data_IF_924473108025
#
_entry.id   IF_924473108025
#
_cell.length_a   1.000
_cell.length_b   1.000
_cell.length_c   1.000
_cell.angle_alpha   90.00
_cell.angle_beta   90.00
_cell.angle_gamma   90.00
#
_symmetry.space_group_name_H-M   'P 1'
#
loop_
_entity.id
_entity.type
_entity.pdbx_description
1 polymer ?
#
# COMPACT_ATOMS: atom_id res chain seq x y z
N UNK A 1 -4.50 -58.28 35.08
CA UNK A 1 -4.02 -57.06 34.94
C UNK A 1 -4.17 -56.88 33.40
N UNK A 2 -4.80 -55.91 33.14
CA UNK A 2 -4.92 -55.55 31.58
C UNK A 2 -5.04 -53.84 32.19
N UNK A 3 -3.58 -53.64 31.49
CA UNK A 3 -4.12 -51.64 31.31
C UNK A 3 -4.68 -51.54 29.88
N UNK A 4 -5.84 -50.71 29.91
CA UNK A 4 -6.16 -50.39 28.51
C UNK A 4 -5.57 -49.02 28.82
N UNK A 5 -5.33 -48.80 27.75
CA UNK A 5 -4.54 -47.40 26.93
C UNK A 5 -5.90 -46.87 26.51
N UNK A 6 -5.86 -45.93 27.31
CA UNK A 6 -6.89 -44.64 26.56
C UNK A 6 -6.08 -44.06 25.06
N UNK A 7 -7.07 -44.10 23.90
CA UNK A 7 -7.27 -43.27 22.76
C UNK A 7 -7.26 -41.57 23.46
N UNK A 8 -6.58 -41.03 23.63
CA UNK A 8 -7.04 -39.55 23.31
C UNK A 8 -7.72 -39.37 22.07
N UNK A 9 -8.76 -39.11 21.36
CA UNK A 9 -9.41 -38.30 20.34
C UNK A 9 -8.82 -36.95 20.40
N UNK A 10 -8.37 -37.21 19.25
CA UNK A 10 -7.50 -35.45 18.53
C UNK A 10 -8.71 -35.23 18.61
N UNK A 11 -9.76 -33.94 19.09
CA UNK A 11 -10.66 -33.48 18.36
C UNK A 11 -10.56 -32.68 17.73
N UNK A 12 -9.79 -32.49 16.16
CA UNK A 12 -9.94 -31.94 15.29
C UNK A 12 -11.14 -31.40 14.28
N UNK A 13 -11.73 -30.38 15.16
CA UNK A 13 -12.89 -29.82 14.71
C UNK A 13 -11.97 -28.91 13.61
N UNK A 14 -12.58 -29.75 12.12
CA UNK A 14 -12.29 -28.70 11.02
C UNK A 14 -12.75 -27.47 11.25
N UNK A 15 -12.17 -26.50 10.60
CA UNK A 15 -12.46 -25.26 10.97
C UNK A 15 -12.57 -24.81 9.55
N UNK A 16 -13.94 -24.50 9.00
CA UNK A 16 -14.66 -24.14 8.10
C UNK A 16 -14.33 -22.74 7.51
N UNK A 17 -13.10 -22.14 7.99
CA UNK A 17 -12.97 -20.81 8.53
C UNK A 17 -11.81 -20.70 7.05
N UNK A 18 -12.45 -20.09 5.85
CA UNK A 18 -11.56 -19.92 4.94
C UNK A 18 -10.81 -17.88 5.19
N UNK A 19 -9.96 -17.72 4.81
CA UNK A 19 -9.28 -16.37 4.59
C UNK A 19 -8.81 -16.18 3.33
N UNK A 20 -9.00 -14.61 3.01
CA UNK A 20 -8.81 -14.43 1.46
C UNK A 20 -7.95 -13.40 1.57
N UNK A 21 -6.84 -13.42 1.09
CA UNK A 21 -6.04 -12.04 0.92
C UNK A 21 -6.36 -11.29 0.14
N UNK A 22 -6.65 -10.01 -0.20
CA UNK A 22 -7.17 -9.18 -1.19
C UNK A 22 -6.56 -7.93 -1.12
N UNK A 23 -5.24 -8.27 -2.49
CA UNK A 23 -4.32 -6.60 -2.72
C UNK A 23 -5.21 -5.87 -3.19
N UNK A 24 -5.44 -4.85 -3.16
CA UNK A 24 -5.79 -3.69 -3.71
C UNK A 24 -4.87 -2.26 -3.69
N UNK A 25 -5.17 -1.92 -4.58
CA UNK A 25 -4.72 -0.30 -4.78
C UNK A 25 -5.43 0.85 -4.43
N UNK A 26 -4.69 1.66 -3.46
CA UNK A 26 -5.69 3.05 -3.25
C UNK A 26 -6.01 4.06 -4.37
N UNK A 27 -6.41 3.37 -5.09
CA UNK A 27 -7.42 4.24 -6.25
C UNK A 27 -9.19 4.14 -6.21
N UNK A 28 -9.94 5.13 -6.74
CA UNK A 28 -11.12 5.13 -6.72
C UNK A 28 -11.55 3.70 -7.78
N UNK A 29 -10.62 3.77 -8.59
CA UNK A 29 -11.62 2.84 -9.47
C UNK A 29 -11.64 1.40 -8.98
N UNK A 30 -10.65 0.71 -8.10
CA UNK A 30 -10.90 -0.27 -7.41
C UNK A 30 -12.10 -0.40 -7.26
N UNK A 31 -12.93 0.21 -6.93
CA UNK A 31 -14.33 0.10 -5.42
C UNK A 31 -15.17 -0.33 -6.53
N UNK A 32 -15.25 -0.17 -7.46
CA UNK A 32 -15.84 -1.52 -8.30
C UNK A 32 -15.82 -2.72 -8.36
N UNK A 33 -14.64 -3.34 -8.51
CA UNK A 33 -14.36 -4.73 -8.36
C UNK A 33 -13.88 -5.07 -7.01
N UNK A 34 -13.66 -4.58 -6.10
CA UNK A 34 -13.79 -4.48 -4.66
C UNK A 34 -15.60 -5.18 -4.90
N UNK A 35 -16.39 -4.38 -4.85
CA UNK A 35 -17.56 -5.08 -4.55
C UNK A 35 -17.88 -5.91 -5.59
N UNK A 36 -17.80 -6.05 -6.43
CA UNK A 36 -18.35 -7.50 -7.58
C UNK A 36 -16.93 -8.77 -6.94
N UNK A 37 -15.97 -8.59 -6.14
CA UNK A 37 -15.31 -9.66 -5.45
C UNK A 37 -16.40 -9.61 -4.51
N UNK A 38 -16.10 -9.43 -3.65
CA UNK A 38 -17.56 -9.10 -2.31
C UNK A 38 -18.42 -9.71 -2.86
N UNK A 39 -19.10 -9.24 -3.75
CA UNK A 39 -20.54 -10.20 -4.10
C UNK A 39 -20.35 -11.64 -4.86
N UNK A 40 -18.82 -11.84 -5.02
CA UNK A 40 -19.19 -13.57 -5.76
C UNK A 40 -18.08 -14.54 -4.58
N UNK A 41 -17.72 -13.61 -3.65
CA UNK A 41 -16.74 -14.41 -3.06
C UNK A 41 -17.60 -14.67 -1.45
N UNK A 42 -18.51 -13.44 -1.06
CA UNK A 42 -19.67 -13.69 0.03
C UNK A 42 -19.28 -13.53 0.98
N UNK A 43 -18.09 -12.73 1.22
CA UNK A 43 -17.18 -12.62 2.89
C UNK A 43 -18.24 -12.28 4.07
N UNK A 44 -18.05 -13.12 5.07
CA UNK A 44 -18.86 -12.65 6.52
C UNK A 44 -18.16 -11.67 7.56
N UNK A 45 -17.00 -11.72 7.13
CA UNK A 45 -15.86 -10.31 7.64
C UNK A 45 -15.46 -10.12 6.63
N UNK A 46 -14.98 -8.35 6.89
CA UNK A 46 -13.81 -8.06 5.96
C UNK A 46 -13.26 -7.12 6.93
N UNK A 47 -11.86 -7.00 6.86
CA UNK A 47 -10.47 -6.71 7.86
C UNK A 47 -9.53 -5.82 6.46
N UNK A 48 -10.06 -4.18 6.91
CA UNK A 48 -9.22 -3.02 6.65
C UNK A 48 -8.01 -2.83 6.86
N UNK A 49 -6.92 -2.48 6.31
CA UNK A 49 -5.79 -1.98 6.24
C UNK A 49 -6.03 -0.60 6.98
N UNK A 50 -6.27 -0.37 7.98
CA UNK A 50 -5.94 0.88 8.80
C UNK A 50 -6.29 0.63 10.20
N UNK A 51 -5.88 1.66 10.73
CA UNK A 51 -5.59 2.03 12.34
C UNK A 51 -7.42 2.18 13.10
N UNK A 52 -7.54 1.45 14.24
CA UNK A 52 -8.61 1.29 14.79
C UNK A 52 -8.97 2.93 15.13
N UNK A 53 -10.01 3.10 14.69
CA UNK A 53 -11.21 4.46 15.26
C UNK A 53 -12.01 3.88 15.91
N UNK A 54 -12.11 4.94 17.13
CA UNK A 54 -13.60 4.34 18.04
C UNK A 54 -14.89 4.88 17.66
N UNK A 55 -14.39 5.83 16.41
CA UNK A 55 -15.64 6.50 15.74
C UNK A 55 -16.32 5.53 14.36
N UNK A 56 -15.57 4.66 14.14
CA UNK A 56 -15.09 3.98 12.61
C UNK A 56 -17.00 3.30 12.53
N UNK A 57 -16.89 2.43 13.92
CA UNK A 57 -19.01 1.99 13.77
C UNK A 57 -19.78 2.57 13.77
N UNK A 58 -20.11 4.18 14.16
CA UNK A 58 -20.64 5.55 14.37
C UNK A 58 -20.71 6.18 12.81
N UNK A 59 -19.77 5.35 11.50
CA UNK A 59 -20.05 6.00 10.69
C UNK A 59 -20.35 5.21 10.14
N UNK A 60 -19.51 3.84 9.68
CA UNK A 60 -20.80 2.83 8.81
C UNK A 60 -22.32 2.32 9.35
N UNK A 61 -22.75 2.94 10.69
CA UNK A 61 -24.12 3.08 11.14
C UNK A 61 -25.28 4.78 10.60
N UNK A 62 -23.95 5.21 9.92
CA UNK A 62 -24.62 6.54 9.58
C UNK A 62 -24.43 7.89 10.58
N UNK A 63 -24.48 7.61 11.78
CA UNK A 63 -24.49 8.47 12.73
C UNK A 63 -23.44 9.17 13.12
N UNK A 64 -22.56 9.06 12.29
CA UNK A 64 -22.09 10.42 11.55
C UNK A 64 -21.32 10.46 10.83
N UNK A 65 -21.61 11.31 9.57
CA UNK A 65 -20.74 11.35 8.44
C UNK A 65 -19.62 11.21 8.15
N UNK A 66 -19.63 11.17 6.95
CA UNK A 66 -18.18 10.28 5.96
C UNK A 66 -17.18 11.39 6.29
N UNK A 67 -17.40 13.05 6.06
CA UNK A 67 -16.79 14.07 6.07
C UNK A 67 -16.19 13.96 7.76
N UNK A 68 -17.06 14.05 8.53
CA UNK A 68 -16.77 13.74 10.26
C UNK A 68 -15.80 13.15 10.34
N UNK A 69 -15.74 11.65 10.07
CA UNK A 69 -15.37 10.96 10.69
C UNK A 69 -13.88 10.86 10.10
N UNK A 70 -13.59 11.83 8.97
CA UNK A 70 -11.89 12.51 8.77
C UNK A 70 -11.91 13.66 9.05
N UNK A 71 -12.46 14.08 9.86
CA UNK A 71 -12.07 15.32 10.52
C UNK A 71 -10.59 15.39 11.35
N UNK A 72 -9.86 15.65 11.22
CA UNK A 72 -8.72 15.46 12.38
C UNK A 72 -7.45 14.82 11.85
N UNK A 73 -7.76 14.43 10.84
CA UNK A 73 -6.60 13.92 9.93
C UNK A 73 -5.68 13.79 8.71
N UNK A 74 -4.85 14.32 8.49
CA UNK A 74 -4.40 14.37 6.83
C UNK A 74 -4.17 12.88 6.47
N UNK A 75 -4.91 12.95 5.65
CA UNK A 75 -4.79 11.48 4.85
C UNK A 75 -4.03 11.93 2.99
N UNK A 76 -3.05 10.60 3.12
CA UNK A 76 -2.69 10.95 1.63
C UNK A 76 -3.10 10.63 0.42
N UNK A 77 -4.66 10.45 0.17
CA UNK A 77 -5.52 10.65 -0.55
C UNK A 77 -6.54 11.16 -0.46
N UNK A 78 -7.16 12.17 0.04
CA UNK A 78 -8.57 12.57 0.83
C UNK A 78 -9.68 12.01 0.10
N UNK A 79 -9.64 12.03 -1.37
CA UNK A 79 -11.04 12.19 -2.24
C UNK A 79 -10.86 10.62 -2.76
N UNK A 80 -10.02 9.76 -2.40
CA UNK A 80 -9.71 8.23 -2.62
C UNK A 80 -10.64 7.53 -1.65
N UNK A 81 -9.68 8.05 -0.05
CA UNK A 81 -10.71 7.92 1.13
C UNK A 81 -11.72 8.00 1.79
N UNK A 82 -12.44 9.05 0.78
CA UNK A 82 -13.73 9.58 1.13
C UNK A 82 -14.50 8.72 0.27
N UNK A 83 -13.85 8.59 -0.65
CA UNK A 83 -14.93 8.08 -1.83
C UNK A 83 -14.81 6.18 -1.08
N UNK A 84 -14.02 5.84 -0.93
CA UNK A 84 -13.85 4.37 -0.11
C UNK A 84 -14.32 4.11 1.05
N UNK A 85 -14.80 5.18 2.10
CA UNK A 85 -15.89 5.55 3.32
C UNK A 85 -17.10 5.24 3.05
N UNK A 86 -17.51 6.40 1.61
CA UNK A 86 -18.60 6.47 1.27
C UNK A 86 -19.39 4.82 0.74
N UNK A 87 -18.24 3.99 -0.03
CA UNK A 87 -18.59 2.69 -0.13
C UNK A 87 -18.52 1.84 0.95
N UNK A 88 -17.97 1.79 1.97
CA UNK A 88 -18.15 0.90 3.02
C UNK A 88 -19.63 1.15 3.62
N UNK A 89 -19.62 2.55 3.85
CA UNK A 89 -21.37 2.81 4.14
C UNK A 89 -22.56 2.12 3.22
N UNK A 90 -22.28 2.54 2.53
CA UNK A 90 -23.26 1.81 1.13
C UNK A 90 -23.42 0.21 1.82
N UNK A 91 -22.00 -0.57 1.66
CA UNK A 91 -21.63 -1.74 1.87
C UNK A 91 -22.24 -2.10 2.96
N UNK A 92 -22.04 -1.65 4.21
CA UNK A 92 -22.80 -1.94 5.64
C UNK A 92 -24.26 -2.24 5.57
N UNK A 93 -25.24 -0.95 4.75
CA UNK A 93 -26.52 -0.72 4.39
C UNK A 93 -27.17 -1.88 3.39
N UNK A 94 -26.06 -2.61 2.77
CA UNK A 94 -26.97 -2.97 1.40
C UNK A 94 -26.48 -4.66 1.81
N UNK A 95 -25.24 -5.18 3.01
CA UNK A 95 -25.32 -6.25 3.54
C UNK A 95 -25.09 -6.23 4.95
N UNK A 96 -25.97 -5.78 5.53
CA UNK A 96 -25.22 -6.09 7.03
C UNK A 96 -25.21 -6.90 7.68
N UNK A 97 -25.18 -8.21 7.43
CA UNK A 97 -24.58 -9.38 7.80
C UNK A 97 -22.91 -9.41 7.46
N UNK A 98 -22.46 -8.32 6.42
CA UNK A 98 -20.58 -8.54 6.90
C UNK A 98 -20.30 -7.79 7.84
N UNK A 99 -19.71 -8.46 8.40
CA UNK A 99 -18.68 -7.66 9.52
C UNK A 99 -17.96 -7.05 8.92
N UNK A 100 -17.77 -5.44 9.26
CA UNK A 100 -16.15 -4.96 8.55
C UNK A 100 -15.69 -3.70 9.87
N UNK A 101 -14.55 -4.56 10.38
CA UNK A 101 -13.03 -4.06 10.68
C UNK A 101 -12.17 -3.67 10.92
N UNK A 102 -11.76 -2.26 11.20
CA UNK A 102 -10.22 -2.32 11.25
C UNK A 102 -8.82 -2.63 11.93
N UNK A 103 -8.26 -3.25 10.94
CA UNK A 103 -6.99 -3.98 11.80
C UNK A 103 -5.92 -3.55 11.30
N UNK A 104 -5.25 -3.32 11.68
CA UNK A 104 -3.80 -2.59 11.73
C UNK A 104 -3.31 -2.25 13.09
N UNK A 105 -2.20 -2.99 13.57
CA UNK A 105 -1.04 -3.38 14.63
C UNK A 105 -1.15 -1.49 15.19
N UNK A 106 -1.28 -1.33 16.14
CA UNK A 106 -0.72 -0.08 16.54
C UNK A 106 1.15 0.22 16.71
N UNK A 107 1.74 0.14 16.05
CA UNK A 107 2.85 0.42 16.36
C UNK A 107 3.22 1.92 16.87
N UNK A 108 3.88 2.76 17.82
CA UNK A 108 3.94 3.54 18.01
C UNK A 108 4.41 4.81 16.62
N UNK A 109 3.02 4.96 16.16
CA UNK A 109 3.08 5.49 14.56
C UNK A 109 3.45 7.24 14.90
N UNK A 110 3.28 7.56 15.78
CA UNK A 110 4.21 8.69 16.24
C UNK A 110 5.82 8.72 15.92
N UNK A 111 6.72 7.56 16.42
CA UNK A 111 7.85 7.79 15.78
C UNK A 111 7.83 7.65 14.54
N UNK A 112 6.94 6.47 13.81
CA UNK A 112 7.43 6.34 12.71
C UNK A 112 6.92 7.19 11.62
N UNK A 113 6.40 8.21 12.27
CA UNK A 113 5.57 9.60 11.69
C UNK A 113 7.31 10.57 11.44
N UNK A 114 7.41 10.66 12.96
CA UNK A 114 8.62 11.28 13.57
C UNK A 114 10.44 11.27 12.00
N UNK A 115 10.12 10.14 12.62
CA UNK A 115 11.23 9.39 11.52
C UNK A 115 11.05 9.89 9.83
N UNK A 116 9.94 9.48 9.34
CA UNK A 116 9.25 9.72 8.06
C UNK A 116 9.94 11.16 7.91
N UNK A 117 9.30 11.89 8.58
CA UNK A 117 9.39 13.62 8.05
C UNK A 117 10.49 13.78 8.20
N UNK A 118 11.33 13.78 9.00
CA UNK A 118 12.89 13.92 9.00
C UNK A 118 13.60 13.59 7.77
N UNK A 119 13.33 12.39 7.36
CA UNK A 119 13.69 11.99 6.21
C UNK A 119 13.01 12.95 4.69
N UNK A 120 12.03 12.99 4.57
CA UNK A 120 11.24 13.64 3.77
C UNK A 120 11.80 15.42 3.93
N UNK A 121 12.36 15.72 4.92
CA UNK A 121 12.80 17.08 5.00
C UNK A 121 14.51 17.36 5.00
N UNK A 122 14.65 15.45 4.93
CA UNK A 122 16.09 15.56 4.24
C UNK A 122 16.26 15.71 3.02
N UNK A 123 15.45 14.77 2.19
CA UNK A 123 15.27 14.85 0.81
C UNK A 123 15.05 16.52 0.21
N UNK A 124 14.15 16.97 0.70
CA UNK A 124 13.46 18.41 0.35
C UNK A 124 14.79 19.17 0.65
N UNK A 125 16.07 19.37 1.70
CA UNK A 125 17.22 20.04 1.75
C UNK A 125 17.77 19.48 0.41
N UNK A 126 18.60 18.94 0.03
CA UNK A 126 19.12 18.55 -0.70
C UNK A 126 18.56 18.80 -1.77
N UNK A 127 17.24 18.42 -2.03
CA UNK A 127 16.69 19.48 -3.43
C UNK A 127 16.75 20.72 -3.32
N UNK A 128 16.32 21.68 -2.20
CA UNK A 128 16.44 22.60 -2.55
C UNK A 128 18.09 23.39 -2.46
N UNK A 129 19.25 22.53 -1.87
CA UNK A 129 20.67 22.85 -2.21
C UNK A 129 21.00 22.44 -3.99
N UNK A 130 20.21 21.58 -4.61
CA UNK A 130 20.67 20.94 -5.43
C UNK A 130 21.51 20.02 -5.52
N UNK A 131 21.88 19.89 -4.31
CA UNK A 131 22.52 18.08 -4.14
C UNK A 131 21.71 16.68 -4.56
N UNK A 132 21.73 16.70 -5.96
CA UNK A 132 21.37 15.38 -6.44
C UNK A 132 21.83 14.06 -5.61
N UNK A 133 23.43 13.69 -5.33
CA UNK A 133 23.87 12.26 -4.65
C UNK A 133 23.08 12.84 -3.46
N UNK A 134 23.22 13.60 -2.68
CA UNK A 134 22.42 13.80 -1.11
C UNK A 134 21.16 13.38 -1.29
N UNK A 135 20.11 13.92 -2.35
CA UNK A 135 18.58 13.38 -2.49
C UNK A 135 18.31 11.98 -2.92
N UNK A 136 19.47 11.58 -3.52
CA UNK A 136 19.01 10.52 -4.18
C UNK A 136 19.57 9.38 -2.79
N UNK A 137 20.69 9.45 -1.91
CA UNK A 137 20.78 8.93 -0.69
C UNK A 137 20.02 8.83 -0.30
N UNK A 138 19.16 10.20 0.40
CA UNK A 138 18.05 10.00 1.43
C UNK A 138 16.78 9.25 1.04
N UNK A 139 16.61 9.58 -0.82
CA UNK A 139 15.34 8.78 -0.88
C UNK A 139 15.76 7.36 -0.52
N UNK A 140 16.68 6.57 -1.07
CA UNK A 140 17.18 5.25 -0.49
C UNK A 140 17.22 4.74 0.99
N UNK A 141 17.51 5.88 1.77
CA UNK A 141 17.01 6.45 3.11
C UNK A 141 15.62 5.59 3.63
N UNK A 142 15.10 6.57 2.97
CA UNK A 142 13.66 6.68 3.02
C UNK A 142 13.08 4.85 2.77
N UNK A 143 13.73 4.55 1.23
CA UNK A 143 12.84 3.55 1.22
C UNK A 143 13.47 2.30 1.74
N UNK A 144 14.30 1.92 2.89
CA UNK A 144 15.05 1.35 3.65
C UNK A 144 14.25 1.05 4.57
N UNK A 145 13.84 1.85 5.43
CA UNK A 145 14.06 2.78 6.89
C UNK A 145 12.23 2.25 6.54
N UNK A 146 11.32 2.41 5.25
CA UNK A 146 9.87 2.09 5.34
C UNK A 146 9.51 0.76 4.78
N UNK A 147 10.97 0.31 4.41
CA UNK A 147 10.91 -1.63 4.29
C UNK A 147 10.94 -2.39 5.39
N UNK A 148 11.87 -1.74 6.33
CA UNK A 148 11.70 -1.98 7.83
C UNK A 148 11.06 -2.21 8.41
N UNK A 149 10.01 -0.47 8.29
CA UNK A 149 8.72 -1.04 9.29
C UNK A 149 7.97 -1.69 8.50
N UNK A 150 7.36 -1.78 7.50
CA UNK A 150 6.44 -2.75 7.02
C UNK A 150 6.86 -4.06 7.08
N UNK A 151 7.79 -4.77 7.10
CA UNK A 151 8.19 -5.84 7.41
C UNK A 151 7.75 -6.70 9.20
N UNK A 152 7.66 -5.44 10.10
CA UNK A 152 7.29 -5.75 11.53
C UNK A 152 6.02 -5.44 11.17
N UNK A 153 5.51 -4.80 10.35
CA UNK A 153 3.75 -4.14 10.91
C UNK A 153 3.28 -5.58 10.27
N UNK A 154 3.49 -6.12 8.96
CA UNK A 154 2.92 -7.03 8.23
C UNK A 154 2.85 -8.80 8.65
N UNK A 155 3.87 -8.72 9.78
CA UNK A 155 4.11 -10.22 10.47
C UNK A 155 3.14 -10.06 11.96
N UNK A 156 3.42 -8.51 12.54
CA UNK A 156 2.28 -8.19 13.66
C UNK A 156 0.50 -8.17 13.40
N UNK A 157 0.34 -7.42 12.16
CA UNK A 157 -1.15 -7.79 11.14
C UNK A 157 -1.51 -9.06 11.21
N UNK A 158 -0.52 -9.82 10.47
CA UNK A 158 -0.90 -11.30 10.20
C UNK A 158 -1.12 -11.87 11.65
N UNK A 159 -0.25 -11.92 12.42
CA UNK A 159 -0.33 -12.35 13.68
C UNK A 159 -1.30 -12.41 14.74
N UNK A 160 -2.01 -11.12 14.90
CA UNK A 160 -3.19 -10.57 15.19
C UNK A 160 -4.34 -11.47 14.73
N UNK A 161 -4.18 -11.25 13.17
CA UNK A 161 -5.64 -11.60 12.94
C UNK A 161 -5.32 -13.29 12.97
N UNK A 162 -4.32 -13.85 12.97
CA UNK A 162 -4.41 -15.66 13.10
C UNK A 162 -4.50 -15.62 14.70
N UNK A 163 -4.15 -14.97 15.87
CA UNK A 163 -4.74 -14.88 17.46
C UNK A 163 -6.61 -15.36 17.56
N UNK A 164 -6.85 -14.49 16.68
CA UNK A 164 -8.24 -14.20 16.43
C UNK A 164 -9.32 -14.80 16.25
N UNK A 165 -8.42 -15.48 15.05
CA UNK A 165 -9.20 -16.46 14.02
C UNK A 165 -9.29 -18.03 15.19
N UNK A 166 -7.80 -18.21 15.43
CA UNK A 166 -7.41 -19.61 16.88
C UNK A 166 -8.45 -19.00 18.22
N UNK A 167 -8.40 -18.23 18.03
CA UNK A 167 -9.67 -17.93 19.48
C UNK A 167 -10.84 -17.79 19.30
N UNK A 168 -11.79 -18.37 18.11
CA UNK A 168 -12.83 -18.63 17.34
C UNK A 168 -13.79 -17.27 17.41
N UNK A 169 -13.09 -16.00 17.57
CA UNK A 169 -13.61 -14.30 17.70
C UNK A 169 -13.89 -14.48 16.19
N UNK A 170 -13.26 -14.79 15.11
CA UNK A 170 -13.60 -14.64 13.64
C UNK A 170 -13.20 -15.97 13.05
N UNK A 171 -14.66 -16.54 12.48
CA UNK A 171 -15.00 -17.80 11.75
C UNK A 171 -15.20 -17.17 10.47
N UNK A 172 -15.43 -18.37 9.67
CA UNK A 172 -16.22 -18.39 8.49
C UNK A 172 -15.37 -17.85 7.04
N UNK A 173 -15.78 -16.86 6.04
CA UNK A 173 -15.14 -16.41 4.94
C UNK A 173 -14.76 -15.29 5.42
N UNK A 174 -13.56 -15.08 5.25
CA UNK A 174 -13.00 -14.02 5.73
C UNK A 174 -12.01 -13.02 4.69
N UNK A 175 -12.34 -12.00 4.35
CA UNK A 175 -11.65 -10.91 3.56
C UNK A 175 -11.12 -10.22 4.31
N UNK A 176 -9.09 -10.47 3.81
CA UNK A 176 -8.32 -9.42 4.25
C UNK A 176 -7.79 -8.27 3.36
N UNK A 177 -8.31 -7.07 3.17
CA UNK A 177 -7.67 -6.39 2.65
C UNK A 177 -5.82 -6.07 2.88
N UNK A 178 -4.93 -6.09 1.91
CA UNK A 178 -4.18 -5.67 1.53
C UNK A 178 -3.27 -4.58 0.77
N UNK A 179 -2.76 -3.62 0.97
CA UNK A 179 -2.33 -2.89 -0.08
C UNK A 179 -1.37 -3.71 -1.07
N UNK A 180 -1.35 -3.35 -2.66
CA UNK A 180 -0.47 -4.01 -3.33
C UNK A 180 1.32 -4.22 -2.81
N UNK A 181 1.47 -3.37 -1.95
CA UNK A 181 2.91 -3.25 -1.69
C UNK A 181 3.14 -4.34 -0.47
N UNK A 182 1.98 -4.57 0.59
CA UNK A 182 1.47 -5.50 1.54
C UNK A 182 2.15 -6.92 1.61
N UNK A 183 2.99 -7.50 0.22
CA UNK A 183 3.07 -8.88 -0.36
C UNK A 183 3.37 -9.72 0.81
N UNK A 184 3.84 -9.44 2.00
CA UNK A 184 4.57 -10.72 3.48
C UNK A 184 3.02 -11.13 4.39
N UNK A 185 2.12 -10.12 4.39
CA UNK A 185 0.94 -10.52 4.95
C UNK A 185 0.46 -12.32 4.57
N UNK A 186 0.11 -12.51 3.35
CA UNK A 186 -0.48 -13.85 3.21
C UNK A 186 0.38 -14.64 3.58
N UNK A 187 2.07 -14.26 2.95
CA UNK A 187 3.20 -15.29 3.64
C UNK A 187 3.16 -15.83 5.18
N UNK A 188 2.94 -14.82 6.09
CA UNK A 188 2.63 -15.07 7.64
C UNK A 188 1.23 -15.12 7.91
N UNK A 189 0.47 -15.04 7.57
CA UNK A 189 -1.21 -15.69 7.61
C UNK A 189 -1.26 -17.60 7.42
N UNK A 190 -0.58 -17.46 6.37
CA UNK A 190 0.26 -19.04 5.87
C UNK A 190 0.99 -19.68 7.00
N UNK A 191 2.19 -19.17 6.87
CA UNK A 191 2.44 -19.47 8.46
C UNK A 191 1.62 -19.85 9.71
N UNK A 192 1.12 -18.89 10.17
CA UNK A 192 0.48 -19.01 11.21
C UNK A 192 -1.29 -19.30 11.25
N UNK A 193 -1.79 -19.45 9.89
CA UNK A 193 -3.01 -20.42 9.90
C UNK A 193 -2.60 -21.68 8.93
N UNK A 194 -1.81 -22.33 9.37
CA UNK A 194 -1.31 -23.66 8.41
C UNK A 194 -2.56 -24.72 8.10
N UNK A 195 -3.57 -24.43 9.20
CA UNK A 195 -4.44 -25.42 9.01
C UNK A 195 -5.61 -24.99 8.76
N UNK A 196 -6.02 -23.43 8.11
CA UNK A 196 -6.92 -22.97 7.47
C UNK A 196 -7.11 -23.04 5.73
N UNK A 197 -7.91 -22.35 5.24
CA UNK A 197 -7.77 -22.60 3.68
C UNK A 197 -7.26 -21.04 3.68
N UNK A 198 -5.99 -20.68 3.27
CA UNK A 198 -5.86 -19.14 3.07
C UNK A 198 -5.17 -18.71 1.55
N UNK A 199 -5.94 -17.97 1.19
CA UNK A 199 -5.81 -17.70 -0.57
C UNK A 199 -5.41 -16.50 -0.88
N UNK A 200 -5.35 -15.94 -1.77
CA UNK A 200 -4.64 -14.62 -2.01
C UNK A 200 -5.21 -14.44 -3.85
N UNK A 201 -6.08 -13.19 -3.87
CA UNK A 201 -6.29 -12.49 -5.07
C UNK A 201 -5.99 -10.70 -5.23
N UNK A 202 -5.30 -10.52 -6.51
CA UNK A 202 -4.49 -9.90 -6.57
C UNK A 202 -5.83 -8.40 -7.56
N UNK A 203 -6.43 -7.72 -7.67
CA UNK A 203 -6.87 -6.84 -7.95
C UNK A 203 -6.46 -5.95 -8.94
N UNK A 204 -5.35 -5.41 -8.07
CA UNK A 204 -4.36 -4.59 -8.79
C UNK A 204 -3.45 -4.81 -10.46
N UNK A 205 -3.59 -5.74 -10.33
CA UNK A 205 -2.89 -6.73 -11.29
C UNK A 205 -4.14 -6.96 -12.21
N UNK A 206 -4.92 -7.42 -12.35
CA UNK A 206 -6.48 -7.78 -13.17
C UNK A 206 -6.29 -6.53 -13.61
N UNK A 207 -6.85 -5.38 -12.92
CA UNK A 207 -7.36 -4.04 -13.50
C UNK A 207 -6.42 -3.55 -14.26
N UNK A 208 -4.68 -3.23 -14.23
CA UNK A 208 -4.12 -2.57 -15.06
C UNK A 208 -3.93 -3.30 -15.81
N UNK A 209 -3.86 -5.01 -16.05
CA UNK A 209 -3.87 -5.87 -17.30
C UNK A 209 -5.00 -5.67 -18.08
N UNK A 210 -6.00 -5.35 -17.88
CA UNK A 210 -7.26 -5.50 -18.53
C UNK A 210 -7.34 -4.04 -19.30
N UNK A 211 -6.72 -2.88 -18.80
CA UNK A 211 -6.82 -1.62 -18.91
C UNK A 211 -5.41 -0.91 -19.78
N UNK A 212 -4.51 -2.23 -19.87
CA UNK A 212 -3.15 -2.32 -20.49
C UNK A 212 -3.04 -3.26 -21.84
N UNK A 213 -4.19 -4.28 -21.71
CA UNK A 213 -4.49 -5.53 -22.50
C UNK A 213 -3.74 -5.06 -23.87
N UNK A 214 -4.84 -3.94 -24.15
CA UNK A 214 -4.26 -3.45 -25.49
C UNK A 214 -3.69 -2.94 -26.48
N UNK A 215 -2.61 -1.83 -24.86
CA UNK A 215 -1.72 -1.31 -25.32
C UNK A 215 -0.54 -2.06 -25.36
N UNK A 216 0.15 -3.17 -24.49
CA UNK A 216 1.39 -3.87 -24.01
C UNK A 216 1.07 -5.54 -23.92
N UNK A 217 -0.09 -5.94 -24.50
CA UNK A 217 -0.30 -7.39 -24.17
C UNK A 217 0.34 -8.05 -23.27
N UNK A 218 0.82 -9.00 -23.79
CA UNK A 218 1.14 -9.74 -22.18
C UNK A 218 2.36 -9.26 -21.19
N UNK A 219 2.65 -8.19 -21.61
CA UNK A 219 4.28 -7.59 -20.96
C UNK A 219 3.86 -6.89 -19.93
N UNK A 220 2.94 -6.69 -19.48
CA UNK A 220 2.61 -5.95 -18.38
C UNK A 220 3.35 -6.56 -17.01
N UNK A 221 4.18 -7.56 -16.67
CA UNK A 221 4.12 -7.96 -15.86
C UNK A 221 5.90 -7.14 -15.52
N UNK A 222 6.04 -6.03 -15.91
CA UNK A 222 7.25 -5.45 -15.97
C UNK A 222 7.20 -3.89 -15.56
N UNK A 223 6.44 -3.23 -15.32
CA UNK A 223 6.03 -1.69 -15.07
C UNK A 223 5.45 -1.71 -13.35
N UNK A 224 6.79 -2.25 -12.56
CA UNK A 224 6.92 -1.66 -11.17
C UNK A 224 7.29 -0.36 -11.35
N UNK A 225 6.54 0.63 -10.36
CA UNK A 225 7.11 1.96 -10.09
C UNK A 225 8.43 1.85 -9.30
N UNK A 226 9.36 2.78 -9.75
CA UNK A 226 10.59 2.35 -9.07
C UNK A 226 10.76 2.62 -7.60
N UNK A 227 9.87 3.21 -6.93
CA UNK A 227 9.76 3.34 -5.85
C UNK A 227 9.37 2.05 -4.68
N UNK A 228 8.52 1.57 -5.50
CA UNK A 228 7.80 -0.28 -5.09
C UNK A 228 8.95 -1.30 -5.23
N UNK A 229 9.54 -0.93 -6.43
CA UNK A 229 11.14 -2.17 -7.29
C UNK A 229 11.98 -1.86 -6.06
N UNK A 230 11.98 -0.65 -5.08
CA UNK A 230 13.15 -0.70 -4.45
C UNK A 230 12.66 -1.02 -3.26
N UNK A 231 11.26 -1.06 -2.50
CA UNK A 231 10.83 -1.60 -1.46
C UNK A 231 10.52 -3.03 -2.11
N UNK A 232 10.40 -3.21 -2.13
CA UNK A 232 10.57 -5.02 -3.09
C UNK A 232 12.10 -5.33 -3.06
N UNK A 233 13.00 -5.09 -2.97
CA UNK A 233 14.42 -5.61 -3.06
C UNK A 233 14.61 -5.39 -1.68
N UNK A 234 14.54 -4.29 -0.85
CA UNK A 234 14.40 -4.69 0.55
C UNK A 234 14.05 -5.82 1.58
N UNK A 235 12.30 -6.09 1.20
CA UNK A 235 11.54 -7.04 1.42
C UNK A 235 12.25 -8.48 1.05
N UNK A 236 13.24 -8.42 0.06
CA UNK A 236 13.39 -9.81 -0.60
C UNK A 236 14.64 -10.37 0.06
N UNK A 237 15.16 -9.57 1.08
CA UNK A 237 16.55 -9.94 1.56
C UNK A 237 17.81 -10.30 0.35
N UNK A 238 17.13 -10.17 -0.61
CA UNK A 238 18.29 -10.56 -1.97
C UNK A 238 19.66 -9.07 -1.92
N UNK A 239 20.89 -9.37 -2.17
CA UNK A 239 21.91 -9.10 -2.38
C UNK A 239 21.42 -8.03 -3.75
N UNK A 240 21.78 -6.58 -3.49
CA UNK A 240 21.23 -5.99 -4.89
C UNK A 240 23.17 -5.27 -4.90
N UNK A 241 23.31 -4.95 -5.91
CA UNK A 241 23.93 -4.34 -6.40
C UNK A 241 24.01 -2.73 -6.17
N UNK A 242 25.29 -1.98 -5.62
CA UNK A 242 25.11 -0.42 -5.11
C UNK A 242 25.09 0.32 -6.48
N UNK A 243 25.32 -0.40 -7.61
CA UNK A 243 24.39 0.60 -8.73
C UNK A 243 23.50 0.96 -8.99
N UNK A 244 22.68 -0.53 -8.70
CA UNK A 244 21.12 -0.86 -8.81
C UNK A 244 20.72 -0.37 -8.15
N UNK A 245 21.23 -0.45 -6.96
CA UNK A 245 20.04 0.68 -5.39
C UNK A 245 20.16 1.84 -6.03
N UNK A 246 21.47 2.54 -6.44
CA UNK A 246 21.33 4.20 -6.72
C UNK A 246 20.83 4.35 -7.53
N UNK A 247 20.27 3.77 -9.01
CA UNK A 247 19.49 3.90 -10.43
C UNK A 247 18.39 3.76 -9.68
N UNK A 248 17.79 3.05 -9.21
CA UNK A 248 16.46 3.07 -8.53
C UNK A 248 16.17 3.91 -7.66
N UNK A 249 17.23 4.16 -6.99
CA UNK A 249 16.98 5.45 -5.95
C UNK A 249 16.76 7.01 -6.70
N UNK A 250 17.83 7.15 -7.75
CA UNK A 250 17.55 8.51 -8.58
C UNK A 250 16.05 8.31 -9.45
N UNK A 251 15.55 7.01 -9.90
CA UNK A 251 14.26 6.97 -10.95
C UNK A 251 12.94 7.15 -10.20
N UNK A 252 13.63 6.53 -8.36
CA UNK A 252 12.26 7.18 -7.43
C UNK A 252 12.53 8.88 -7.36
N UNK A 253 13.53 9.50 -6.92
CA UNK A 253 13.17 10.57 -6.68
C UNK A 253 12.92 11.31 -7.98
N UNK A 254 13.18 11.28 -9.25
CA UNK A 254 12.36 11.88 -10.21
C UNK A 254 11.16 11.81 -10.40
N UNK A 255 10.75 10.36 -10.12
CA UNK A 255 9.30 10.54 -10.32
C UNK A 255 8.49 11.02 -9.42
N UNK A 256 8.99 11.01 -7.95
CA UNK A 256 8.32 12.09 -7.37
C UNK A 256 8.40 13.18 -7.77
N UNK A 257 9.43 13.68 -8.21
CA UNK A 257 9.46 15.29 -8.02
C UNK A 257 8.24 15.54 -9.18
N UNK A 258 7.85 14.52 -10.60
CA UNK A 258 7.34 14.98 -11.74
C UNK A 258 5.77 14.82 -11.59
N UNK A 259 5.53 13.63 -10.31
CA UNK A 259 3.91 13.20 -10.12
C UNK A 259 3.47 14.32 -9.18
N UNK A 260 4.30 14.93 -7.97
CA UNK A 260 3.81 15.71 -6.69
C UNK A 260 3.16 17.14 -7.71
N UNK A 261 3.18 17.36 -8.76
CA UNK A 261 2.93 18.89 -9.43
C UNK A 261 1.52 18.62 -9.69
N UNK A 262 0.69 17.85 -9.76
CA UNK A 262 -0.73 17.76 -10.22
C UNK A 262 -1.72 16.26 -9.81
N UNK A 263 -1.24 15.84 -8.94
CA UNK A 263 -1.96 14.53 -8.54
C UNK A 263 -3.80 14.61 -7.99
N UNK A 264 -4.64 15.78 -7.98
CA UNK A 264 -5.34 15.99 -7.98
C UNK A 264 -6.88 15.39 -9.60
N UNK A 265 -5.78 15.64 -10.83
CA UNK A 265 -6.54 15.37 -11.90
C UNK A 265 -5.63 14.13 -13.24
N UNK A 266 -4.27 13.58 -12.21
CA UNK A 266 -3.77 12.30 -13.15
C UNK A 266 -4.90 10.97 -13.07
N UNK A 267 -5.40 11.00 -14.41
CA UNK A 267 -5.80 9.84 -14.84
C UNK A 267 -4.89 8.75 -14.78
N UNK A 268 -4.86 7.65 -14.47
CA UNK A 268 -4.60 6.54 -14.08
C UNK A 268 -3.43 6.38 -15.39
N UNK A 269 -3.67 6.41 -16.78
CA UNK A 269 -2.64 6.02 -17.96
C UNK A 269 -1.33 7.15 -17.81
N UNK A 270 -1.48 8.81 -17.52
CA UNK A 270 -0.49 9.44 -17.47
C UNK A 270 0.71 9.24 -16.65
N UNK A 271 0.01 8.41 -15.49
CA UNK A 271 0.85 7.94 -14.00
C UNK A 271 1.99 6.83 -14.81
N UNK A 272 1.16 5.72 -15.54
CA UNK A 272 1.95 5.20 -16.11
C UNK A 272 2.94 5.18 -17.35
N UNK A 273 2.49 6.24 -18.17
CA UNK A 273 3.81 6.92 -19.16
C UNK A 273 4.49 7.28 -18.30
N UNK A 274 4.29 8.40 -16.91
CA UNK A 274 5.35 8.92 -16.13
C UNK A 274 6.68 7.78 -15.37
N UNK A 275 5.40 6.66 -15.34
CA UNK A 275 6.73 5.78 -14.94
C UNK A 275 7.92 5.02 -16.09
N UNK A 276 6.63 4.93 -17.10
CA UNK A 276 7.73 4.21 -18.08
C UNK A 276 9.17 4.77 -19.07
N UNK A 277 8.63 6.18 -18.69
CA UNK A 277 9.32 6.99 -19.21
C UNK A 277 10.84 7.48 -18.00
N UNK A 278 10.61 7.26 -16.93
CA UNK A 278 11.39 7.51 -15.73
C UNK A 278 12.49 5.76 -15.50
N UNK A 279 11.30 5.09 -15.71
CA UNK A 279 11.91 3.13 -16.28
C UNK A 279 13.00 3.15 -17.14
N UNK A 280 13.20 4.02 -18.18
CA UNK A 280 14.26 4.35 -19.07
C UNK A 280 15.58 4.93 -19.02
N UNK A 281 15.15 5.62 -17.52
CA UNK A 281 16.54 7.02 -17.74
C UNK A 281 17.70 6.23 -16.75
N UNK A 282 18.83 6.76 -17.61
CA UNK A 282 20.11 6.27 -16.65
C UNK A 282 20.13 6.94 -15.23
N UNK A 283 20.94 6.60 -14.60
CA UNK A 283 21.85 7.28 -13.73
C UNK A 283 22.06 9.15 -13.95
N UNK A 284 22.50 9.14 -15.14
CA UNK A 284 23.53 10.46 -15.40
C UNK A 284 22.11 11.16 -15.72
N UNK A 285 21.01 10.72 -16.95
CA UNK A 285 19.60 10.95 -17.35
C UNK A 285 18.83 11.63 -16.18
N UNK A 286 18.88 10.93 -14.97
CA UNK A 286 18.08 11.39 -13.45
C UNK A 286 19.14 12.57 -12.96
N UNK A 287 20.15 12.42 -13.47
CA UNK A 287 21.14 13.73 -12.46
C UNK A 287 20.84 15.09 -13.70
N UNK A 288 20.80 14.90 -14.81
CA UNK A 288 20.75 16.20 -15.84
C UNK A 288 19.07 16.43 -15.65
N UNK A 289 17.86 15.80 -15.42
CA UNK A 289 16.54 15.96 -15.44
C UNK A 289 16.44 16.84 -13.98
N UNK A 290 17.52 15.84 -12.95
CA UNK A 290 17.00 16.98 -11.48
C UNK A 290 17.24 18.12 -11.40
N UNK A 291 18.49 18.49 -12.36
CA UNK A 291 19.01 19.81 -12.39
C UNK A 291 18.04 20.91 -12.90
N UNK A 292 17.80 20.38 -14.27
CA UNK A 292 16.49 20.56 -15.39
C UNK A 292 15.11 21.46 -14.27
N UNK A 293 14.76 19.99 -13.47
CA UNK A 293 13.75 20.75 -12.36
C UNK A 293 14.03 21.96 -11.60
N UNK A 294 15.40 21.41 -10.80
CA UNK A 294 15.33 22.10 -9.49
C UNK A 294 15.93 23.94 -10.28
N UNK A 295 16.37 23.80 -11.53
CA UNK A 295 16.40 25.06 -12.41
C UNK A 295 15.70 25.71 -12.58
N UNK A 296 14.88 25.18 -13.13
CA UNK A 296 12.98 25.69 -13.46
C UNK A 296 12.18 26.57 -12.37
N UNK A 297 12.61 25.81 -11.01
CA UNK A 297 12.46 26.02 -9.72
C UNK A 297 12.79 26.70 -9.03
N UNK A 298 14.26 27.37 -9.05
CA UNK A 298 15.02 28.40 -8.88
C UNK A 298 14.83 29.67 -9.57
N UNK A 299 14.55 29.85 -10.46
CA UNK A 299 13.88 31.24 -10.95
C UNK A 299 12.30 31.90 -10.62
N UNK A 300 11.93 32.32 -9.68
CA UNK A 300 11.01 32.83 -9.34
C UNK A 300 10.54 33.81 -10.08
N UNK A 301 8.98 33.86 -10.25
CA UNK A 301 8.13 34.07 -11.37
C UNK A 301 8.77 35.46 -11.43
N UNK A 302 8.74 36.28 -10.70
CA UNK A 302 9.53 37.78 -10.79
C UNK A 302 10.79 37.59 -11.51
N UNK A 303 11.63 36.94 -11.59
CA UNK A 303 13.15 37.18 -12.43
C UNK A 303 13.12 36.30 -13.66
N UNK A 304 11.45 35.74 -14.40
CA UNK A 304 11.67 35.39 -15.92
C UNK A 304 10.95 37.01 -16.59
N UNK A 305 11.07 37.96 -15.80
CA UNK A 305 11.07 39.19 -17.02
C UNK A 305 12.08 39.92 -17.44
N UNK A 306 13.21 39.81 -17.09
CA UNK A 306 14.49 39.98 -17.93
C UNK A 306 14.87 39.46 -19.02
N UNK A 307 14.47 39.75 -20.11
CA UNK A 307 15.20 39.30 -21.21
C UNK A 307 16.32 40.11 -21.01
N UNK A 308 17.73 39.25 -21.60
CA UNK A 308 19.05 40.06 -21.62
C UNK A 308 18.96 40.86 -22.57
N UNK A 309 20.01 42.29 -22.51
CA UNK A 309 20.16 42.70 -23.17
C UNK A 309 21.17 42.17 -23.96
#
# INVERSE_FOLDING_TARGET
MNVEKGKETKGGTESNTKVIILYTAHTSAFLKQFKEFIDKNQPNLIILEEDKKATFQQMLEGKISVKQYMQGYIYAMPQFTKKRYEFLVKLHKEKPEIKIEQFEPSIEMEVRNVIRNQINMDIALNIAKGDFEGAVRETINFAKSESDWLKVEEEMRAKGIAEKIRKGEWKGCILVEAGATHTRVGHFLKKYLNDVDVSSSHLFKETIQEALKDRYGSQLHMLYPPPQELKRLYLSERKVSEEREKLLGARALILSMITSRNEEELGSVDIIKKIEMVNKLSYEECRKLFNEIVSKERVPAEFKQFKPL
#
